data_IF_146113232728
#
_entry.id   IF_146113232728
#
_cell.length_a   1.000
_cell.length_b   1.000
_cell.length_c   1.000
_cell.angle_alpha   90.00
_cell.angle_beta   90.00
_cell.angle_gamma   90.00
#
_symmetry.space_group_name_H-M   'P 1'
#
loop_
_entity.id
_entity.type
_entity.pdbx_description
1 polymer ?
#
# COMPACT_ATOMS: atom_id res chain seq x y z
N UNK A 1 -12.24 1.42 15.87
CA UNK A 1 -12.85 1.70 14.46
C UNK A 1 -13.82 3.05 14.35
N UNK A 2 -13.61 3.38 13.54
CA UNK A 2 -14.35 4.80 13.13
C UNK A 2 -15.23 5.02 11.43
N UNK A 3 -16.00 5.51 11.16
CA UNK A 3 -16.63 5.11 9.41
C UNK A 3 -15.34 5.84 8.98
N UNK A 4 -15.40 5.38 7.91
CA UNK A 4 -14.73 6.16 6.73
C UNK A 4 -14.44 7.71 6.42
N UNK A 5 -15.43 8.25 6.32
CA UNK A 5 -15.89 9.13 6.39
C UNK A 5 -14.97 10.54 7.62
N UNK A 6 -14.71 9.48 8.80
CA UNK A 6 -13.86 10.30 9.59
C UNK A 6 -12.53 10.18 10.19
N UNK A 7 -12.30 9.26 8.80
CA UNK A 7 -10.85 8.51 8.82
C UNK A 7 -10.01 9.66 7.92
N UNK A 8 -9.87 10.67 8.97
CA UNK A 8 -9.21 12.11 8.47
C UNK A 8 -7.69 12.49 8.77
N UNK A 9 -6.39 12.78 8.08
CA UNK A 9 -4.88 12.86 8.20
C UNK A 9 -5.00 14.50 8.25
N UNK A 10 -4.47 15.14 9.04
CA UNK A 10 -4.47 16.60 8.80
C UNK A 10 -3.14 16.75 7.88
N UNK A 11 -3.46 17.79 6.81
CA UNK A 11 -2.86 18.45 5.61
C UNK A 11 -1.51 19.07 5.74
N UNK A 12 -1.07 19.19 7.01
CA UNK A 12 0.46 19.68 7.63
C UNK A 12 1.17 18.10 7.81
N UNK A 13 0.47 16.91 8.06
CA UNK A 13 0.97 16.10 8.20
C UNK A 13 2.65 15.30 7.57
N UNK A 14 3.54 14.86 8.48
CA UNK A 14 4.57 14.13 7.73
C UNK A 14 3.56 12.91 6.40
N UNK A 15 3.14 12.41 6.58
CA UNK A 15 2.22 11.27 5.59
C UNK A 15 2.09 12.13 4.41
N UNK A 16 0.76 13.47 4.58
CA UNK A 16 0.35 14.20 3.30
C UNK A 16 1.76 15.16 2.55
N UNK A 17 2.77 15.72 3.76
CA UNK A 17 3.96 16.79 2.93
C UNK A 17 4.88 16.11 2.33
N UNK A 18 4.97 15.05 2.87
CA UNK A 18 7.00 14.08 2.14
C UNK A 18 6.42 12.75 1.63
N UNK A 19 4.78 12.38 2.04
CA UNK A 19 4.67 10.44 2.00
C UNK A 19 5.50 9.94 2.49
N UNK A 20 5.36 10.07 4.09
CA UNK A 20 6.20 9.32 5.31
C UNK A 20 4.92 8.21 5.21
N UNK A 21 4.58 7.20 5.01
CA UNK A 21 3.73 6.29 4.93
C UNK A 21 4.17 5.04 3.92
N UNK A 22 4.24 4.18 4.94
CA UNK A 22 4.33 2.69 4.59
C UNK A 22 3.26 1.72 4.33
N UNK A 23 2.74 0.74 4.00
CA UNK A 23 1.73 0.53 3.68
C UNK A 23 1.64 -1.57 3.10
N UNK A 24 0.54 -1.86 3.21
CA UNK A 24 0.32 -3.03 2.76
C UNK A 24 -0.87 -3.42 1.74
N UNK A 25 -1.03 -4.22 0.56
CA UNK A 25 -2.14 -4.28 0.14
C UNK A 25 -2.17 -5.89 -0.35
N UNK A 26 -3.39 -6.44 0.92
CA UNK A 26 -3.69 -7.44 1.18
C UNK A 26 -4.79 -8.47 0.74
N UNK A 27 -4.97 -9.32 -0.09
CA UNK A 27 -6.02 -9.68 -0.05
C UNK A 27 -6.82 -10.95 0.26
N UNK A 28 -7.89 -11.13 0.57
CA UNK A 28 -8.28 -12.10 1.61
C UNK A 28 -9.55 -12.44 0.52
N UNK A 29 -9.63 -13.87 0.24
CA UNK A 29 -10.54 -15.10 -0.96
C UNK A 29 -11.75 -14.97 0.12
N UNK A 30 -12.86 -15.24 -0.70
CA UNK A 30 -13.97 -16.10 -0.07
C UNK A 30 -13.67 -17.13 -0.33
N UNK A 31 -14.00 -18.54 0.48
CA UNK A 31 -13.74 -19.78 -0.24
C UNK A 31 -15.16 -20.34 -0.38
N UNK A 32 -15.63 -21.84 -0.71
CA UNK A 32 -16.77 -22.29 -1.21
C UNK A 32 -17.46 -23.00 0.37
N UNK A 33 -16.85 -22.56 1.33
CA UNK A 33 -17.91 -22.76 2.65
C UNK A 33 -18.15 -21.20 3.36
N UNK A 34 -18.24 -20.12 2.65
CA UNK A 34 -18.47 -18.91 2.97
C UNK A 34 -17.60 -18.14 3.80
N UNK A 35 -16.01 -19.01 3.77
CA UNK A 35 -15.12 -18.34 4.77
C UNK A 35 -14.07 -17.45 4.34
N UNK A 36 -13.97 -16.55 4.83
CA UNK A 36 -13.00 -15.04 4.06
C UNK A 36 -11.79 -15.90 4.65
N UNK A 37 -10.94 -15.93 3.96
CA UNK A 37 -9.04 -16.35 3.83
C UNK A 37 -8.43 -15.14 3.23
N UNK A 38 -7.53 -14.68 4.32
CA UNK A 38 -6.75 -14.02 4.07
C UNK A 38 -5.51 -14.00 3.40
N UNK A 39 -5.02 -13.80 2.46
CA UNK A 39 -3.84 -14.29 1.89
C UNK A 39 -2.55 -14.18 2.43
N UNK A 40 -1.76 -14.97 3.19
CA UNK A 40 -0.21 -14.85 3.77
C UNK A 40 -0.13 -13.48 4.38
N UNK A 41 -1.22 -13.23 5.41
CA UNK A 41 -1.48 -11.95 6.36
C UNK A 41 -0.04 -12.21 7.18
N UNK A 42 0.53 -13.02 7.31
CA UNK A 42 1.86 -12.42 8.31
C UNK A 42 3.19 -12.50 7.46
N UNK A 43 3.25 -12.58 6.45
CA UNK A 43 4.34 -12.11 5.30
C UNK A 43 3.91 -10.60 4.79
N UNK A 44 2.77 -10.33 4.65
CA UNK A 44 2.44 -8.63 4.87
C UNK A 44 2.86 -7.91 5.64
N UNK A 45 2.46 -8.45 6.65
CA UNK A 45 2.50 -7.78 7.79
C UNK A 45 4.18 -7.65 8.51
N UNK A 46 4.90 -8.82 8.38
CA UNK A 46 6.47 -8.90 8.61
C UNK A 46 7.28 -7.48 7.76
N UNK A 47 6.65 -7.57 6.65
CA UNK A 47 7.09 -6.56 5.44
C UNK A 47 6.32 -5.01 5.90
N UNK A 48 5.55 -5.12 6.13
CA UNK A 48 5.02 -3.66 6.47
C UNK A 48 6.08 -3.28 8.30
N UNK A 49 6.25 -3.98 8.77
CA UNK A 49 7.46 -3.88 9.99
C UNK A 49 8.57 -3.60 9.30
N UNK A 50 9.06 -4.16 8.70
CA UNK A 50 10.46 -4.00 7.72
C UNK A 50 10.49 -2.73 7.09
N UNK A 51 9.82 -2.00 6.40
CA UNK A 51 9.12 -0.88 5.74
C UNK A 51 9.54 -0.08 6.75
N UNK A 52 8.64 -0.32 7.94
CA UNK A 52 8.57 1.08 9.14
C UNK A 52 10.20 1.06 9.59
N UNK A 53 10.85 0.22 9.77
CA UNK A 53 11.86 0.02 10.72
C UNK A 53 13.21 0.80 9.49
N UNK A 54 13.00 0.44 8.30
CA UNK A 54 14.02 1.23 7.28
C UNK A 54 13.49 2.63 6.99
N UNK A 55 12.23 3.05 7.63
CA UNK A 55 11.90 4.68 6.99
C UNK A 55 12.35 5.14 8.89
N UNK A 56 12.04 4.45 10.11
CA UNK A 56 13.13 5.05 10.98
C UNK A 56 11.72 5.20 11.97
N UNK A 57 10.66 4.68 11.45
CA UNK A 57 9.49 4.75 12.26
C UNK A 57 9.23 4.48 13.51
N UNK A 58 9.07 5.65 14.71
CA UNK A 58 9.32 5.13 16.01
C UNK A 58 8.14 4.36 16.68
N UNK A 59 8.16 3.24 16.21
CA UNK A 59 6.65 2.64 16.73
C UNK A 59 6.86 1.32 16.20
N UNK A 60 6.87 0.05 17.24
CA UNK A 60 7.22 -1.20 16.89
C UNK A 60 5.48 -2.00 17.56
N UNK A 61 4.60 -2.30 16.17
CA UNK A 61 3.10 -3.11 16.70
C UNK A 61 3.74 -4.90 16.50
N UNK A 62 3.10 -5.50 17.21
CA UNK A 62 3.28 -6.83 17.57
C UNK A 62 2.63 -7.39 15.70
N UNK A 63 3.01 -8.27 15.26
CA UNK A 63 2.24 -8.92 13.69
C UNK A 63 1.12 -9.89 14.58
N UNK A 64 1.09 -10.22 16.24
CA UNK A 64 -0.86 -9.74 16.66
C UNK A 64 -1.57 -9.25 16.59
N UNK A 65 -1.22 -7.80 17.18
CA UNK A 65 -1.55 -6.96 17.12
C UNK A 65 -2.36 -6.15 15.81
N UNK A 66 -1.46 -6.31 14.80
CA UNK A 66 -1.42 -6.00 13.45
C UNK A 66 -2.45 -7.15 12.92
N UNK A 67 -2.57 -7.93 13.10
CA UNK A 67 -3.28 -9.38 12.98
C UNK A 67 -4.51 -9.02 13.14
N UNK A 68 -4.88 -8.43 14.52
CA UNK A 68 -5.99 -8.50 15.02
C UNK A 68 -7.16 -7.01 14.49
N UNK A 69 -6.01 -6.10 14.08
CA UNK A 69 -6.38 -4.55 13.63
C UNK A 69 -6.80 -5.33 11.83
N UNK A 70 -6.55 -6.29 11.22
CA UNK A 70 -6.94 -6.36 10.11
C UNK A 70 -7.91 -7.46 10.22
N UNK A 71 -8.20 -8.38 11.06
CA UNK A 71 -9.53 -8.98 11.73
C UNK A 71 -10.66 -8.22 11.95
N UNK A 72 -10.33 -7.70 12.89
CA UNK A 72 -11.31 -6.41 13.13
C UNK A 72 -12.30 -5.67 12.29
N UNK A 73 -11.48 -5.10 11.32
CA UNK A 73 -11.72 -4.12 10.00
C UNK A 73 -12.76 -5.46 9.26
N UNK A 74 -12.18 -6.29 8.86
CA UNK A 74 -12.86 -7.20 8.38
C UNK A 74 -14.52 -7.48 9.11
N UNK A 75 -14.42 -7.87 10.10
CA UNK A 75 -15.71 -7.98 10.83
C UNK A 75 -16.32 -6.35 10.86
N UNK A 76 -16.03 -5.59 11.48
CA UNK A 76 -17.05 -4.93 11.45
C UNK A 76 -17.48 -4.32 10.20
N UNK A 77 -16.92 -4.54 8.86
CA UNK A 77 -17.60 -3.97 7.49
C UNK A 77 -18.37 -5.25 6.87
N UNK A 78 -18.53 -6.47 8.09
CA UNK A 78 -19.77 -7.22 7.42
C UNK A 78 -18.79 -7.75 5.97
N UNK A 79 -18.02 -8.24 5.78
CA UNK A 79 -17.44 -8.67 4.50
C UNK A 79 -17.35 -10.03 3.97
N UNK A 80 -18.18 -10.46 3.06
CA UNK A 80 -18.54 -11.59 2.58
C UNK A 80 -18.29 -11.71 1.27
N UNK A 81 -17.05 -11.28 0.82
CA UNK A 81 -16.90 -11.30 -0.52
C UNK A 81 -15.01 -10.98 -0.51
N UNK A 82 -14.56 -11.59 -2.02
CA UNK A 82 -13.24 -11.55 -1.97
C UNK A 82 -12.77 -9.48 -1.80
N UNK A 83 -12.17 -9.79 -0.83
CA UNK A 83 -12.09 -8.39 -0.62
C UNK A 83 -10.38 -7.73 -0.74
N UNK A 84 -10.26 -6.55 -0.67
CA UNK A 84 -8.64 -5.76 -0.50
C UNK A 84 -8.82 -5.27 0.84
N UNK A 85 -7.49 -5.44 1.39
CA UNK A 85 -6.86 -4.53 2.66
C UNK A 85 -6.09 -3.65 2.19
N UNK A 86 -6.27 -2.40 2.60
CA UNK A 86 -5.04 -1.21 2.91
C UNK A 86 -4.91 -1.25 4.39
N UNK A 87 -3.60 -1.72 4.66
CA UNK A 87 -2.81 -1.70 6.27
C UNK A 87 -1.84 -0.57 5.82
N UNK A 88 -2.06 0.86 6.80
CA UNK A 88 -0.99 1.94 6.51
C UNK A 88 -0.70 2.29 7.56
N UNK A 89 1.27 2.23 7.79
CA UNK A 89 1.46 3.18 8.93
C UNK A 89 1.79 4.42 8.38
N UNK A 90 1.68 5.82 8.95
CA UNK A 90 2.15 6.54 8.55
C UNK A 90 2.27 7.73 9.82
N UNK A 91 3.47 8.92 9.02
CA UNK A 91 4.06 9.49 10.39
C UNK A 91 3.02 11.04 10.24
N UNK A 92 1.97 11.07 11.55
CA UNK A 92 0.95 12.02 11.78
C UNK A 92 1.56 13.57 11.97
N UNK A 93 2.67 13.29 12.86
CA UNK A 93 3.59 15.11 13.13
C UNK A 93 3.43 15.96 12.07
N UNK A 94 2.84 16.85 12.61
CA UNK A 94 2.84 18.26 11.68
C UNK A 94 4.70 18.28 11.65
N UNK A 95 5.88 17.87 12.30
CA UNK A 95 7.21 18.57 12.18
C UNK A 95 7.72 18.44 10.32
N UNK A 96 8.84 18.78 10.95
CA UNK A 96 9.92 18.41 9.60
C UNK A 96 9.89 17.21 8.97
N UNK A 97 10.64 17.00 7.91
CA UNK A 97 11.07 15.92 7.33
C UNK A 97 11.50 14.62 8.11
N UNK A 98 12.21 15.28 9.12
CA UNK A 98 13.12 14.04 9.59
C UNK A 98 11.91 13.68 11.13
N UNK A 99 10.77 13.72 10.87
CA UNK A 99 9.99 13.32 12.00
C UNK A 99 9.38 11.89 11.98
N UNK A 100 9.93 10.67 13.32
CA UNK A 100 9.89 9.68 13.21
C UNK A 100 8.66 9.31 14.04
N UNK A 101 7.91 10.14 15.01
CA UNK A 101 6.67 9.97 15.67
C UNK A 101 5.92 11.88 15.65
N UNK A 102 4.69 11.19 15.97
CA UNK A 102 3.78 9.95 16.19
C UNK A 102 3.36 9.44 15.20
N UNK A 103 3.34 7.99 15.51
CA UNK A 103 3.21 7.26 13.87
C UNK A 103 1.54 6.58 14.38
N UNK A 104 0.39 6.57 12.92
CA UNK A 104 -1.21 6.23 13.07
C UNK A 104 -0.84 4.87 12.07
N UNK A 105 -1.84 3.83 12.85
CA UNK A 105 -2.03 2.86 12.32
C UNK A 105 -3.39 2.88 11.25
N UNK A 106 -3.64 2.84 9.82
CA UNK A 106 -4.92 2.74 9.43
C UNK A 106 -4.98 1.45 8.73
N UNK A 107 -6.01 1.32 8.46
CA UNK A 107 -6.30 -0.34 7.78
C UNK A 107 -8.10 -0.09 7.34
N UNK A 108 -8.31 -0.22 6.24
CA UNK A 108 -9.37 0.09 4.98
C UNK A 108 -9.39 -1.55 4.29
N UNK A 109 -10.69 -1.97 4.71
CA UNK A 109 -11.15 -3.13 3.92
C UNK A 109 -12.31 -2.88 3.19
N UNK A 110 -12.41 -3.32 1.30
CA UNK A 110 -13.06 -2.87 0.51
C UNK A 110 -13.72 -4.43 -0.38
N UNK A 111 -14.98 -4.56 -0.58
CA UNK A 111 -14.74 -5.88 -1.18
C UNK A 111 -14.53 -5.63 -2.79
N UNK A 112 -14.36 -6.64 -3.25
CA UNK A 112 -13.82 -6.23 -5.06
C UNK A 112 -14.80 -7.01 -5.90
N UNK A 113 -15.80 -6.11 -6.47
CA UNK A 113 -16.38 -6.73 -7.40
C UNK A 113 -16.17 -6.62 -8.62
N UNK A 114 -14.83 -6.48 -8.96
CA UNK A 114 -14.30 -7.27 -10.48
C UNK A 114 -13.16 -8.22 -10.15
N UNK A 115 -14.06 -9.86 -10.66
CA UNK A 115 -13.75 -10.97 -10.38
C UNK A 115 -13.10 -11.33 -12.12
N UNK A 116 -13.71 -9.90 -12.76
CA UNK A 116 -13.06 -10.22 -14.25
C UNK A 116 -11.60 -10.18 -14.55
N UNK A 117 -10.26 -10.90 -14.15
CA UNK A 117 -9.34 -11.12 -15.53
C UNK A 117 -10.02 -10.80 -16.70
N UNK A 118 -9.55 -9.59 -17.43
CA UNK A 118 -10.30 -9.41 -18.64
C UNK A 118 -9.70 -10.23 -19.68
N UNK A 119 -10.23 -10.96 -19.89
CA UNK A 119 -9.77 -11.66 -21.48
C UNK A 119 -8.78 -10.52 -22.17
N UNK A 120 -9.09 -9.55 -22.34
CA UNK A 120 -8.38 -8.83 -23.05
C UNK A 120 -6.83 -8.72 -22.50
N UNK A 121 -5.71 -8.76 -23.81
CA UNK A 121 -4.34 -8.75 -23.42
C UNK A 121 -4.46 -7.30 -23.35
N UNK A 122 -3.40 -6.47 -22.82
CA UNK A 122 -2.97 -5.32 -22.06
C UNK A 122 -1.63 -5.36 -23.01
N UNK A 123 -1.89 -4.13 -23.37
CA UNK A 123 -0.64 -3.09 -24.09
C UNK A 123 0.11 -2.27 -23.29
N UNK A 124 1.07 -3.02 -23.42
CA UNK A 124 2.21 -2.31 -22.58
C UNK A 124 3.42 -1.52 -23.01
N UNK A 125 3.95 -0.48 -22.13
CA UNK A 125 5.02 0.19 -23.34
C UNK A 125 6.08 0.14 -22.17
N UNK A 126 7.03 -0.16 -23.12
CA UNK A 126 8.43 0.53 -21.97
C UNK A 126 8.40 1.81 -21.84
N UNK A 127 8.51 2.35 -20.73
CA UNK A 127 8.92 3.59 -20.03
C UNK A 127 10.26 4.05 -20.08
N UNK A 128 10.74 5.65 -20.71
CA UNK A 128 12.03 5.96 -20.63
C UNK A 128 11.56 6.18 -18.88
N UNK A 129 11.20 6.29 -18.21
CA UNK A 129 11.24 6.29 -16.71
C UNK A 129 11.72 4.85 -16.21
N UNK A 130 13.20 5.23 -15.68
CA UNK A 130 13.28 4.02 -14.91
C UNK A 130 13.00 3.83 -13.43
N UNK A 131 12.84 2.71 -13.07
CA UNK A 131 12.81 2.44 -11.74
C UNK A 131 13.79 3.13 -10.98
N UNK A 132 13.42 3.73 -9.44
CA UNK A 132 14.18 3.76 -8.46
C UNK A 132 15.16 2.91 -8.32
N UNK A 133 16.25 2.90 -7.53
CA UNK A 133 17.33 2.36 -7.26
C UNK A 133 17.54 2.46 -5.32
N UNK A 134 18.63 1.31 -5.01
CA UNK A 134 18.56 1.27 -3.82
C UNK A 134 19.62 2.33 -3.27
N UNK A 135 20.60 3.33 -3.79
CA UNK A 135 21.03 4.30 -3.69
C UNK A 135 20.25 5.52 -3.77
N UNK A 136 19.15 5.67 -4.08
CA UNK A 136 18.45 6.50 -3.92
C UNK A 136 17.01 6.61 -3.02
N UNK A 137 16.16 5.50 -3.52
CA UNK A 137 15.11 5.21 -2.57
C UNK A 137 15.17 3.69 -2.84
N UNK A 138 15.35 3.36 -1.42
CA UNK A 138 15.32 1.61 -1.37
C UNK A 138 13.53 1.06 -1.99
N UNK A 139 14.09 0.27 -3.24
CA UNK A 139 12.32 -0.22 -4.25
C UNK A 139 11.79 -1.15 -3.04
N UNK A 140 12.45 -2.12 -2.29
CA UNK A 140 11.82 -2.70 -1.34
C UNK A 140 11.21 -2.32 -0.34
N UNK A 141 11.12 -1.04 0.09
CA UNK A 141 10.27 0.01 1.10
C UNK A 141 8.93 -0.22 0.28
N UNK A 142 8.05 -0.64 0.89
CA UNK A 142 6.53 -0.60 -0.03
C UNK A 142 6.11 1.12 0.83
N UNK A 143 6.58 1.80 0.22
CA UNK A 143 6.32 3.31 0.76
C UNK A 143 5.66 3.87 -0.18
N UNK A 144 4.61 5.28 0.11
CA UNK A 144 4.19 5.90 -0.62
C UNK A 144 4.77 6.97 -1.72
N UNK A 145 5.57 7.51 -1.09
CA UNK A 145 6.82 7.97 -2.06
C UNK A 145 7.60 7.44 -3.19
N UNK A 146 7.48 6.26 -2.63
CA UNK A 146 8.02 5.18 -4.47
C UNK A 146 7.32 5.00 -5.46
N UNK A 147 5.86 5.21 -4.93
CA UNK A 147 5.03 4.95 -5.94
C UNK A 147 4.60 6.24 -7.21
N UNK A 148 5.08 7.55 -6.68
CA UNK A 148 5.46 8.81 -7.45
C UNK A 148 6.34 8.48 -8.94
N UNK A 149 7.12 7.57 -9.09
CA UNK A 149 7.93 7.15 -10.11
C UNK A 149 7.21 6.33 -10.91
N UNK A 150 5.99 5.40 -10.33
CA UNK A 150 5.68 4.46 -10.95
C UNK A 150 4.40 5.49 -11.96
N UNK A 151 3.78 5.82 -10.86
CA UNK A 151 2.84 7.24 -11.35
C UNK A 151 2.97 7.86 -12.55
N UNK A 152 4.08 8.52 -12.69
CA UNK A 152 4.54 8.87 -13.80
C UNK A 152 4.82 8.08 -15.18
N UNK A 153 5.32 6.59 -15.38
CA UNK A 153 5.44 6.08 -16.13
C UNK A 153 4.20 5.75 -16.71
N UNK A 154 2.71 5.31 -15.67
CA UNK A 154 1.75 4.62 -15.78
C UNK A 154 0.83 6.31 -16.56
N UNK A 155 0.99 7.79 -16.66
CA UNK A 155 0.54 8.51 -17.42
C UNK A 155 1.04 9.10 -18.67
N UNK A 156 2.04 8.66 -18.39
CA UNK A 156 3.31 8.66 -19.91
C UNK A 156 2.40 7.27 -20.38
N UNK A 157 2.54 6.13 -20.27
CA UNK A 157 1.37 5.17 -20.75
C UNK A 157 0.37 5.22 -21.49
N UNK A 158 -0.35 5.67 -20.54
CA UNK A 158 -1.74 6.04 -20.85
C UNK A 158 -2.02 7.19 -21.99
N UNK A 159 -1.18 8.25 -21.44
CA UNK A 159 -1.40 9.22 -22.71
C UNK A 159 -1.02 8.92 -24.13
N UNK A 160 -0.04 7.86 -23.99
CA UNK A 160 0.80 7.25 -25.30
C UNK A 160 -0.55 6.46 -25.79
N UNK A 161 -1.75 6.14 -25.01
CA UNK A 161 -2.92 5.10 -25.50
C UNK A 161 -2.08 3.41 -25.12
N UNK A 162 -1.47 3.38 -24.04
CA UNK A 162 -1.42 2.31 -23.74
C UNK A 162 -2.08 1.87 -22.19
N UNK A 163 -1.99 0.46 -22.26
CA UNK A 163 -2.82 0.29 -21.16
C UNK A 163 -1.94 0.01 -19.49
N UNK A 164 -0.31 -0.24 -19.80
CA UNK A 164 0.42 -0.33 -18.51
C UNK A 164 1.75 0.11 -18.89
N UNK A 165 2.63 0.44 -18.00
CA UNK A 165 3.96 0.59 -17.95
C UNK A 165 5.10 -0.08 -17.72
N UNK A 166 6.04 -0.67 -18.52
CA UNK A 166 7.15 -1.15 -18.21
C UNK A 166 8.12 -0.22 -17.63
N UNK A 167 9.07 -0.30 -16.72
CA UNK A 167 9.84 0.47 -16.13
C UNK A 167 11.56 -0.49 -15.66
N UNK A 168 12.04 -0.23 -16.49
CA UNK A 168 13.39 -1.10 -16.59
C UNK A 168 14.34 -0.38 -15.13
N UNK A 169 14.86 -0.88 -14.70
CA UNK A 169 16.32 -0.69 -13.76
C UNK A 169 17.03 0.26 -14.51
N UNK A 170 17.92 0.76 -13.75
CA UNK A 170 18.77 1.58 -14.25
C UNK A 170 19.80 1.00 -15.00
N UNK A 171 20.53 -0.23 -14.80
CA UNK A 171 21.03 -1.06 -16.21
C UNK A 171 20.82 -1.25 -17.15
N UNK A 172 19.50 -1.06 -17.76
CA UNK A 172 18.01 -1.05 -18.66
C UNK A 172 17.89 -2.28 -19.03
N UNK A 173 17.56 -2.82 -17.80
CA UNK A 173 17.20 -4.83 -17.98
C UNK A 173 15.72 -4.54 -17.11
#
# INVERSE_FOLDING_TARGET
IVPEREATVHVLSGAVKYGATVFEGICAYLGDEGRLTVFRLPEHLLRLQDSMRIMRFEQDWSVSHLTEVVTDVIKANELHEDTHIRLSAYVLSEGFLDATAPIALGCLAVGRHDKSLSDKAARAQVSSWHRIEDSSMPPRIKCSANYQNGRLATIQARTDGYDEAILLAGSGK
#
